data_IF_390137273094
#
_entry.id   IF_390137273094
#
_cell.length_a   1.000
_cell.length_b   1.000
_cell.length_c   1.000
_cell.angle_alpha   90.00
_cell.angle_beta   90.00
_cell.angle_gamma   90.00
#
_symmetry.space_group_name_H-M   'P 1'
#
loop_
_entity.id
_entity.type
_entity.pdbx_description
1 polymer ?
#
# COMPACT_ATOMS: atom_id res chain seq x y z
N UNK A 1 -19.36 -3.98 -17.70
CA UNK A 1 -19.79 -3.96 -16.54
C UNK A 1 -19.38 -4.19 -15.67
N UNK A 2 -18.96 -5.46 -15.14
CA UNK A 2 -18.21 -6.26 -14.11
C UNK A 2 -16.75 -5.95 -13.76
N UNK A 3 -15.87 -5.59 -15.12
CA UNK A 3 -14.53 -5.72 -15.13
C UNK A 3 -14.05 -4.38 -15.29
N UNK A 4 -12.68 -3.97 -14.23
CA UNK A 4 -12.72 -2.56 -14.50
C UNK A 4 -10.58 -2.41 -15.21
N UNK A 5 -10.52 -2.06 -15.89
CA UNK A 5 -8.96 -1.94 -16.31
C UNK A 5 -8.32 -1.04 -15.33
N UNK A 6 -6.86 -1.59 -15.29
CA UNK A 6 -6.34 -0.68 -13.88
C UNK A 6 -5.31 -0.96 -14.85
N UNK A 7 -4.69 -0.25 -15.61
CA UNK A 7 -2.87 0.02 -16.38
C UNK A 7 -3.11 -1.36 -16.85
N UNK A 8 -1.96 -2.40 -16.15
CA UNK A 8 -1.80 -4.01 -16.76
C UNK A 8 -2.56 -4.88 -15.88
N UNK A 9 -3.44 -4.69 -15.57
CA UNK A 9 -4.55 -4.98 -14.71
C UNK A 9 -5.79 -5.26 -15.03
N UNK A 10 -6.76 -6.46 -14.19
CA UNK A 10 -8.15 -6.29 -14.76
C UNK A 10 -8.81 -6.82 -13.41
N UNK A 11 -9.63 -5.76 -13.13
CA UNK A 11 -10.25 -6.07 -11.55
C UNK A 11 -11.63 -6.72 -12.46
N UNK A 12 -12.13 -8.36 -11.85
CA UNK A 12 -13.70 -8.46 -11.66
C UNK A 12 -14.29 -8.25 -10.51
N UNK A 13 -15.47 -7.35 -10.23
CA UNK A 13 -16.24 -7.24 -9.20
C UNK A 13 -16.82 -8.43 -8.61
N UNK A 14 -17.01 -8.73 -7.35
CA UNK A 14 -17.34 -9.63 -6.78
C UNK A 14 -19.23 -9.25 -7.11
N UNK A 15 -19.78 -8.65 -7.75
CA UNK A 15 -20.81 -8.35 -7.77
C UNK A 15 -21.69 -9.82 -8.96
N UNK A 16 -20.19 -9.78 -9.57
CA UNK A 16 -20.29 -10.85 -10.67
C UNK A 16 -21.18 -12.26 -10.22
N UNK A 17 -21.10 -12.70 -9.16
CA UNK A 17 -21.25 -13.59 -8.20
C UNK A 17 -22.65 -13.65 -8.05
N UNK A 18 -23.62 -12.85 -8.50
CA UNK A 18 -24.68 -12.46 -8.54
C UNK A 18 -25.55 -13.33 -9.74
N UNK A 19 -24.92 -13.18 -11.11
CA UNK A 19 -25.40 -13.20 -12.21
C UNK A 19 -25.46 -14.38 -12.83
N UNK A 20 -26.10 -15.23 -13.84
CA UNK A 20 -26.14 -16.60 -14.38
C UNK A 20 -24.64 -17.13 -14.38
N UNK A 21 -24.37 -18.23 -14.72
CA UNK A 21 -23.02 -19.19 -14.53
C UNK A 21 -22.72 -18.26 -15.70
N UNK A 22 -23.42 -18.62 -17.12
CA UNK A 22 -22.91 -18.09 -18.41
C UNK A 22 -22.48 -16.70 -18.70
N UNK A 23 -23.18 -15.79 -18.02
CA UNK A 23 -23.06 -14.47 -17.92
C UNK A 23 -21.04 -14.60 -16.69
N UNK A 24 -20.84 -15.12 -15.72
CA UNK A 24 -19.77 -15.45 -15.08
C UNK A 24 -18.67 -15.74 -15.61
N UNK A 25 -18.56 -16.90 -16.73
CA UNK A 25 -18.19 -17.09 -17.23
C UNK A 25 -17.55 -16.50 -18.64
N UNK A 26 -18.61 -15.80 -19.07
CA UNK A 26 -18.17 -14.54 -20.61
C UNK A 26 -17.07 -13.36 -19.90
N UNK A 27 -17.62 -12.99 -18.65
CA UNK A 27 -17.03 -11.88 -17.88
C UNK A 27 -15.54 -11.94 -17.88
N UNK A 28 -15.35 -13.56 -17.08
CA UNK A 28 -13.96 -13.91 -17.29
C UNK A 28 -13.24 -14.21 -18.06
N UNK A 29 -13.50 -15.03 -19.36
CA UNK A 29 -13.17 -15.12 -20.58
C UNK A 29 -12.77 -13.49 -20.85
N UNK A 30 -13.69 -12.38 -21.28
CA UNK A 30 -13.14 -11.16 -21.31
C UNK A 30 -12.49 -10.94 -20.92
N UNK A 31 -12.12 -10.57 -19.60
CA UNK A 31 -11.08 -10.35 -19.04
C UNK A 31 -9.67 -10.97 -19.20
N UNK A 32 -9.59 -12.14 -19.10
CA UNK A 32 -8.25 -13.22 -19.71
C UNK A 32 -7.93 -12.53 -21.26
N UNK A 33 -9.35 -12.51 -21.79
CA UNK A 33 -8.04 -11.97 -23.43
C UNK A 33 -7.99 -10.77 -23.32
N UNK A 34 -8.71 -9.44 -23.33
CA UNK A 34 -8.07 -8.48 -22.67
C UNK A 34 -6.77 -8.29 -22.28
N UNK A 35 -6.22 -9.44 -21.21
CA UNK A 35 -4.96 -9.06 -21.00
C UNK A 35 -4.25 -10.28 -21.54
N UNK A 36 -4.94 -11.11 -22.45
CA UNK A 36 -3.29 -12.53 -23.12
C UNK A 36 -3.81 -11.28 -24.53
N UNK A 37 -4.65 -10.55 -25.24
CA UNK A 37 -4.53 -10.29 -25.89
C UNK A 37 -5.01 -11.50 -27.15
N UNK A 38 -5.55 -12.55 -27.10
CA UNK A 38 -5.96 -13.74 -27.81
C UNK A 38 -6.61 -14.90 -27.10
N UNK A 39 -7.38 -15.35 -27.63
CA UNK A 39 -8.34 -16.76 -26.84
C UNK A 39 -7.44 -17.84 -26.99
N UNK A 40 -6.51 -18.15 -27.99
CA UNK A 40 -6.43 -19.87 -28.29
C UNK A 40 -5.68 -20.79 -27.27
N UNK A 41 -4.89 -19.83 -26.01
CA UNK A 41 -5.01 -21.10 -24.88
C UNK A 41 -5.09 -20.36 -23.73
N UNK A 42 -6.65 -20.20 -23.63
CA UNK A 42 -8.01 -20.19 -22.64
C UNK A 42 -8.75 -21.59 -22.60
N UNK A 43 -8.72 -21.95 -21.36
CA UNK A 43 -9.53 -23.29 -21.25
C UNK A 43 -10.66 -23.07 -19.76
N UNK A 44 -11.42 -24.08 -19.70
CA UNK A 44 -12.28 -23.93 -19.26
C UNK A 44 -11.76 -24.04 -17.62
N UNK A 45 -10.88 -24.75 -17.39
CA UNK A 45 -10.17 -25.23 -16.02
C UNK A 45 -9.65 -23.71 -15.64
N UNK A 46 -8.97 -22.65 -16.12
CA UNK A 46 -8.39 -21.49 -16.01
C UNK A 46 -10.02 -20.65 -15.53
N UNK A 47 -10.93 -20.58 -16.29
CA UNK A 47 -12.04 -20.03 -15.87
C UNK A 47 -12.65 -20.57 -14.69
N UNK A 48 -12.62 -21.84 -14.57
CA UNK A 48 -13.24 -22.64 -13.22
C UNK A 48 -12.52 -21.69 -12.01
N UNK A 49 -10.87 -22.15 -12.25
CA UNK A 49 -10.34 -21.67 -11.13
C UNK A 49 -9.98 -20.03 -10.48
N UNK A 50 -10.62 -19.16 -11.63
CA UNK A 50 -10.70 -17.77 -11.25
C UNK A 50 -11.99 -17.41 -10.89
N UNK A 51 -12.91 -18.23 -11.15
CA UNK A 51 -14.23 -18.72 -10.12
C UNK A 51 -14.51 -18.92 -8.93
N UNK A 52 -13.42 -19.84 -9.26
CA UNK A 52 -13.35 -20.40 -7.24
C UNK A 52 -12.83 -19.39 -6.78
N UNK A 53 -11.74 -18.70 -7.19
CA UNK A 53 -11.48 -17.50 -6.10
C UNK A 53 -12.41 -16.85 -5.50
N UNK A 54 -13.22 -16.66 -5.95
CA UNK A 54 -14.37 -15.61 -5.38
C UNK A 54 -14.91 -15.90 -3.97
N UNK A 55 -15.17 -17.34 -3.98
CA UNK A 55 -15.41 -18.10 -2.70
C UNK A 55 -14.47 -18.31 -1.78
N UNK A 56 -13.38 -17.93 -1.92
CA UNK A 56 -12.30 -18.25 -0.75
C UNK A 56 -11.30 -16.57 -0.42
N UNK A 57 -10.90 -16.60 0.85
CA UNK A 57 -10.87 -15.94 1.88
C UNK A 57 -9.71 -14.52 0.59
N UNK A 58 -9.89 -13.47 0.92
CA UNK A 58 -8.91 -12.40 0.38
C UNK A 58 -7.15 -12.73 0.75
N UNK A 59 -6.95 -12.50 -0.29
CA UNK A 59 -5.34 -12.87 -0.39
C UNK A 59 -5.05 -14.17 -0.83
N UNK A 60 -5.43 -15.25 -1.10
CA UNK A 60 -5.57 -16.07 -2.18
C UNK A 60 -5.07 -15.69 -3.46
N UNK A 61 -4.27 -16.48 -3.69
CA UNK A 61 -4.07 -16.43 -5.57
C UNK A 61 -3.76 -17.73 -6.11
N UNK A 62 -4.49 -17.66 -7.65
CA UNK A 62 -3.64 -19.07 -8.25
C UNK A 62 -2.80 -17.88 -9.66
N UNK A 63 -2.31 -19.07 -10.02
CA UNK A 63 -1.16 -18.81 -11.64
C UNK A 63 -2.39 -19.75 -12.57
N UNK A 64 -2.34 -18.63 -13.77
CA UNK A 64 -3.16 -18.80 -14.24
C UNK A 64 -2.19 -19.28 -15.86
N UNK A 65 -2.63 -18.99 -16.93
CA UNK A 65 -2.01 -19.23 -18.19
C UNK A 65 -1.13 -17.97 -18.46
N UNK A 66 0.12 -17.88 -19.50
CA UNK A 66 0.72 -16.83 -19.95
C UNK A 66 0.97 -15.94 -18.86
N UNK A 67 1.53 -15.91 -17.88
CA UNK A 67 2.06 -15.62 -16.65
C UNK A 67 1.25 -14.34 -16.56
N UNK A 68 -0.42 -14.59 -16.36
CA UNK A 68 -1.57 -13.99 -15.49
C UNK A 68 -1.67 -15.03 -14.37
N UNK A 69 -1.88 -13.79 -12.96
CA UNK A 69 -2.34 -14.46 -11.71
C UNK A 69 -3.32 -13.77 -11.48
N UNK A 70 -4.53 -14.53 -10.95
CA UNK A 70 -5.26 -14.22 -10.25
C UNK A 70 -5.29 -14.02 -8.77
N UNK A 71 -5.75 -12.89 -8.39
CA UNK A 71 -5.54 -12.65 -6.43
C UNK A 71 -7.00 -12.21 -6.05
N UNK A 72 -7.45 -12.88 -5.33
CA UNK A 72 -8.71 -12.55 -4.28
C UNK A 72 -8.20 -11.05 -3.74
N UNK A 73 -8.76 -10.17 -4.44
CA UNK A 73 -8.80 -8.85 -3.55
C UNK A 73 -9.97 -8.41 -2.62
N UNK A 74 -10.27 -7.46 -2.19
CA UNK A 74 -11.84 -7.05 -1.12
C UNK A 74 -13.05 -6.76 -2.04
N UNK A 75 -12.74 -6.16 -3.05
CA UNK A 75 -13.78 -5.45 -4.28
C UNK A 75 -13.95 -6.88 -5.47
N UNK A 76 -13.38 -8.14 -5.33
CA UNK A 76 -13.44 -8.93 -6.23
C UNK A 76 -12.16 -9.55 -6.83
N UNK A 77 -11.87 -10.04 -8.11
CA UNK A 77 -11.11 -11.12 -8.31
C UNK A 77 -9.76 -10.13 -9.46
N UNK A 78 -8.76 -9.82 -8.76
CA UNK A 78 -7.74 -8.75 -9.54
C UNK A 78 -6.75 -9.87 -10.68
N UNK A 79 -6.77 -10.21 -11.57
CA UNK A 79 -6.09 -10.26 -13.23
C UNK A 79 -5.05 -9.38 -13.33
N UNK A 80 -4.19 -9.81 -12.98
CA UNK A 80 -2.78 -9.19 -13.54
C UNK A 80 -1.56 -9.75 -14.42
N UNK A 81 -1.10 -9.37 -15.15
CA UNK A 81 0.26 -9.90 -15.98
C UNK A 81 1.29 -10.15 -14.67
N UNK A 82 2.55 -11.20 -14.68
CA UNK A 82 3.24 -11.29 -14.21
C UNK A 82 4.65 -10.71 -14.95
N UNK A 83 4.91 -9.41 -14.24
CA UNK A 83 5.92 -9.28 -14.49
C UNK A 83 6.80 -9.33 -13.62
N UNK A 84 8.04 -9.69 -14.13
CA UNK A 84 9.53 -10.36 -13.64
C UNK A 84 10.01 -9.19 -12.45
N UNK A 85 10.00 -8.29 -12.60
CA UNK A 85 10.54 -7.08 -12.59
C UNK A 85 9.61 -6.99 -10.66
N UNK A 86 8.35 -7.07 -10.47
CA UNK A 86 7.58 -7.22 -8.88
C UNK A 86 8.65 -8.22 -8.54
N UNK A 87 9.49 -9.00 -8.36
CA UNK A 87 10.17 -10.10 -7.96
C UNK A 87 11.49 -9.33 -7.29
N UNK A 88 11.76 -8.14 -7.95
CA UNK A 88 12.94 -7.33 -7.48
C UNK A 88 12.33 -6.32 -6.67
N UNK A 89 11.55 -6.37 -5.37
CA UNK A 89 11.21 -5.48 -4.56
C UNK A 89 12.81 -4.72 -4.18
N UNK A 90 13.22 -3.70 -4.69
CA UNK A 90 14.44 -2.55 -4.24
C UNK A 90 13.82 -2.41 -3.04
N UNK A 91 14.52 -3.18 -2.07
CA UNK A 91 13.54 -2.90 -0.56
C UNK A 91 14.68 -0.78 -0.45
N UNK A 92 13.94 -0.55 -0.60
CA UNK A 92 13.86 0.67 0.02
C UNK A 92 14.19 0.98 1.25
N UNK A 93 15.77 1.33 1.34
CA UNK A 93 16.47 1.75 3.10
C UNK A 93 17.16 3.30 2.66
N UNK A 94 16.11 4.02 3.36
CA UNK A 94 17.53 5.55 3.43
C UNK A 94 17.42 5.68 4.84
N UNK A 95 18.70 6.44 5.40
CA UNK A 95 18.64 7.46 6.45
C UNK A 95 18.01 8.73 6.20
N UNK A 96 17.26 9.14 6.69
CA UNK A 96 16.71 10.56 6.28
C UNK A 96 17.47 11.22 7.27
N UNK A 97 18.08 12.05 6.70
CA UNK A 97 19.04 13.81 7.34
C UNK A 97 17.74 14.33 8.06
N UNK A 98 18.12 14.48 8.84
CA UNK A 98 17.17 15.46 10.08
C UNK A 98 18.29 16.43 11.07
N UNK A 99 18.50 18.18 10.84
CA UNK A 99 17.19 18.45 9.26
C UNK A 99 18.06 18.08 8.21
N UNK A 100 17.41 18.31 6.88
CA UNK A 100 18.57 18.36 5.36
C UNK A 100 16.99 17.66 4.16
N UNK A 101 18.01 17.41 3.69
CA UNK A 101 17.08 16.46 2.69
C UNK A 101 17.74 15.37 1.56
N UNK A 102 16.96 14.49 1.29
CA UNK A 102 17.30 13.35 0.58
C UNK A 102 16.52 12.94 -0.74
N UNK A 103 17.72 12.96 -1.76
CA UNK A 103 16.44 12.72 -3.11
C UNK A 103 17.38 11.04 -3.35
N UNK A 104 15.84 10.28 -3.34
CA UNK A 104 15.87 8.72 -3.61
C UNK A 104 14.85 8.69 -4.93
N UNK A 105 15.23 7.00 -4.95
CA UNK A 105 14.12 6.79 -6.33
C UNK A 105 12.72 7.05 -6.14
N UNK A 106 12.31 6.84 -5.33
CA UNK A 106 11.08 6.99 -4.74
C UNK A 106 10.31 8.85 -4.84
N UNK A 107 11.35 9.35 -4.59
CA UNK A 107 11.26 11.33 -4.77
C UNK A 107 12.05 12.09 -3.61
N UNK A 108 11.90 13.45 -3.42
CA UNK A 108 12.79 14.39 -2.55
C UNK A 108 12.10 14.18 -0.94
N UNK A 109 12.71 13.70 -0.49
CA UNK A 109 12.39 14.48 1.11
C UNK A 109 13.16 15.30 1.67
N UNK A 110 12.85 16.49 2.10
CA UNK A 110 12.88 17.47 3.22
C UNK A 110 12.52 17.40 5.00
N UNK A 111 13.28 17.56 5.80
CA UNK A 111 13.05 17.66 7.45
C UNK A 111 13.86 19.52 7.22
N UNK A 112 13.21 20.06 8.43
CA UNK A 112 13.26 20.83 8.94
C UNK A 112 12.73 20.96 10.81
N UNK A 113 13.52 21.18 11.56
CA UNK A 113 13.47 21.22 12.60
C UNK A 113 12.71 22.86 12.98
N UNK A 114 11.86 23.26 14.17
CA UNK A 114 11.40 24.69 13.93
C UNK A 114 10.92 23.86 15.89
N UNK A 115 10.73 25.28 16.44
CA UNK A 115 9.77 25.96 17.57
C UNK A 115 8.77 25.77 17.24
N UNK A 116 7.60 24.83 18.34
CA UNK A 116 5.95 25.15 18.62
C UNK A 116 5.23 26.17 18.59
N UNK A 117 5.37 27.08 18.46
CA UNK A 117 4.32 28.46 19.15
C UNK A 117 2.79 27.94 18.55
N UNK A 118 2.30 27.13 18.88
CA UNK A 118 0.85 26.79 18.59
C UNK A 118 0.66 27.27 17.54
N UNK A 119 1.34 26.89 15.93
CA UNK A 119 0.69 27.33 15.07
C UNK A 119 -0.37 25.95 14.26
N UNK A 120 -1.05 26.61 13.57
CA UNK A 120 -2.15 25.71 12.88
C UNK A 120 -1.40 24.55 12.28
N UNK A 121 -1.72 22.76 12.31
CA UNK A 121 -0.81 22.14 11.73
C UNK A 121 -1.64 21.37 10.62
N UNK A 122 -0.29 21.40 9.44
CA UNK A 122 -0.78 21.72 8.04
C UNK A 122 -1.60 19.92 7.78
N UNK A 123 -2.57 20.20 7.14
CA UNK A 123 -3.72 19.15 6.87
C UNK A 123 -2.66 18.50 5.47
N UNK A 124 -1.44 18.55 5.00
CA UNK A 124 -1.29 17.96 3.48
C UNK A 124 -1.31 16.34 4.02
N UNK A 125 -1.50 15.60 2.87
CA UNK A 125 -0.89 14.18 2.53
C UNK A 125 0.24 14.32 2.92
N UNK A 126 1.33 14.78 2.20
CA UNK A 126 2.71 14.16 1.94
C UNK A 126 3.28 15.51 2.91
N UNK A 127 2.68 16.32 3.63
CA UNK A 127 3.54 17.05 4.62
C UNK A 127 2.94 16.78 6.06
N UNK A 128 3.74 16.20 6.59
CA UNK A 128 3.44 15.93 8.25
C UNK A 128 4.32 16.11 9.36
N UNK A 129 4.16 17.05 10.44
CA UNK A 129 4.40 17.32 11.67
C UNK A 129 4.69 16.62 12.76
N UNK A 130 5.90 16.61 13.30
CA UNK A 130 6.02 14.89 14.16
C UNK A 130 6.36 15.86 15.88
N UNK A 131 6.15 15.43 16.99
CA UNK A 131 6.76 15.90 17.96
C UNK A 131 8.36 15.14 18.00
N UNK A 132 9.15 16.23 17.84
CA UNK A 132 10.82 15.95 17.52
C UNK A 132 11.28 15.57 19.32
N UNK A 133 10.71 16.13 19.63
CA UNK A 133 11.97 15.16 21.43
C UNK A 133 11.08 13.89 21.52
N UNK A 134 10.84 13.58 21.17
CA UNK A 134 9.93 11.79 21.30
C UNK A 134 10.82 11.25 20.10
N UNK A 135 11.11 11.58 19.00
CA UNK A 135 12.24 10.64 18.19
C UNK A 135 13.77 10.66 18.86
N UNK A 136 13.96 9.66 19.51
CA UNK A 136 15.10 9.03 20.08
C UNK A 136 16.35 8.66 19.51
N UNK A 137 15.96 8.14 17.83
CA UNK A 137 16.82 7.46 17.14
C UNK A 137 16.78 7.82 15.41
N UNK A 138 17.68 7.26 14.66
CA UNK A 138 17.79 8.00 13.39
C UNK A 138 16.56 7.42 12.89
N UNK A 139 16.13 8.43 12.66
CA UNK A 139 14.98 8.18 10.86
C UNK A 139 15.00 7.57 9.61
N UNK A 140 14.49 6.52 9.33
CA UNK A 140 14.68 5.54 8.05
C UNK A 140 13.40 5.66 7.15
N UNK A 141 13.65 5.75 5.79
CA UNK A 141 12.51 5.69 5.20
C UNK A 141 12.99 4.14 4.18
N UNK A 142 11.82 3.34 4.60
CA UNK A 142 11.94 1.64 4.30
C UNK A 142 10.43 1.20 3.82
N UNK A 143 10.75 0.19 3.19
CA UNK A 143 9.62 -0.80 3.28
C UNK A 143 9.43 -2.04 4.31
N UNK A 144 8.08 -2.04 4.57
CA UNK A 144 7.71 -2.82 6.21
C UNK A 144 8.92 -3.88 6.20
N UNK A 145 8.79 -4.32 7.55
CA UNK A 145 9.71 -5.73 7.96
C UNK A 145 8.99 -6.55 8.82
N UNK A 146 9.46 -7.60 9.31
CA UNK A 146 8.91 -8.53 10.27
C UNK A 146 8.78 -7.57 11.76
N UNK A 147 8.02 -7.65 12.83
CA UNK A 147 8.25 -6.81 13.80
C UNK A 147 7.67 -5.63 13.81
N UNK A 148 7.65 -4.87 12.94
CA UNK A 148 6.86 -3.62 12.32
C UNK A 148 5.57 -3.25 13.68
N UNK A 149 5.69 -2.25 14.08
CA UNK A 149 4.36 -1.61 14.67
C UNK A 149 4.39 -0.27 14.73
N UNK A 150 3.05 0.39 15.13
CA UNK A 150 2.34 1.35 15.31
C UNK A 150 2.11 1.56 16.29
N UNK A 151 1.75 3.15 17.08
CA UNK A 151 0.66 3.40 18.33
C UNK A 151 -0.23 3.86 17.42
N UNK A 152 -1.52 3.36 18.03
CA UNK A 152 -2.65 3.11 17.39
C UNK A 152 -3.78 4.28 18.30
N UNK A 153 -3.44 4.70 19.32
CA UNK A 153 -4.49 5.33 20.36
C UNK A 153 -3.66 6.29 21.10
N UNK A 154 -4.05 7.22 21.30
CA UNK A 154 -3.27 8.51 22.30
C UNK A 154 -2.89 7.59 24.11
N UNK A 155 -3.67 7.06 24.15
CA UNK A 155 -3.05 5.72 25.32
C UNK A 155 -2.06 4.91 25.42
N UNK A 156 -0.73 5.09 24.05
CA UNK A 156 -0.40 4.57 23.97
C UNK A 156 -0.50 3.20 23.41
N UNK A 157 -1.31 2.77 22.72
CA UNK A 157 -1.99 1.16 22.25
C UNK A 157 -0.98 0.82 21.37
N UNK A 158 -0.43 -0.04 21.44
CA UNK A 158 0.66 -0.99 19.95
C UNK A 158 -0.22 -1.65 19.13
N UNK A 159 -0.17 -1.51 17.74
CA UNK A 159 -0.63 -2.70 16.62
C UNK A 159 0.59 -2.76 15.56
N UNK A 160 0.74 -4.10 15.68
CA UNK A 160 1.44 -4.58 15.12
C UNK A 160 1.25 -4.13 13.30
N UNK A 161 1.90 -3.21 12.45
CA UNK A 161 1.60 -3.16 11.09
C UNK A 161 0.78 -4.45 10.25
N UNK A 162 1.49 -5.39 10.20
CA UNK A 162 1.08 -6.22 9.59
C UNK A 162 -0.89 -6.09 9.92
N UNK A 163 -1.31 -5.98 11.42
CA UNK A 163 -2.63 -6.26 11.26
C UNK A 163 -3.24 -4.88 11.53
N UNK A 164 -2.87 -3.99 11.07
CA UNK A 164 -3.22 -2.40 11.19
C UNK A 164 -3.66 -2.81 9.71
N UNK A 165 -2.30 -2.86 8.90
CA UNK A 165 -2.81 -2.79 7.01
C UNK A 165 -3.87 -3.69 6.63
N UNK A 166 -4.45 -5.21 7.46
CA UNK A 166 -5.16 -5.73 7.60
C UNK A 166 -6.73 -4.85 7.56
N UNK A 167 -6.93 -4.28 8.75
CA UNK A 167 -7.84 -3.98 9.14
C UNK A 167 -8.38 -2.60 8.23
N UNK A 168 -7.21 -1.62 7.94
CA UNK A 168 -7.45 -0.69 7.03
C UNK A 168 -7.71 -1.39 5.53
N UNK A 169 -7.61 -2.75 5.23
CA UNK A 169 -8.00 -3.52 3.83
C UNK A 169 -6.72 -3.11 2.98
N UNK A 170 -5.72 -2.74 3.04
CA UNK A 170 -5.03 -2.63 2.18
C UNK A 170 -4.86 -3.90 1.46
N UNK A 171 -4.64 -4.13 0.28
CA UNK A 171 -4.25 -5.28 -0.75
C UNK A 171 -2.68 -5.78 -0.06
N UNK A 172 -3.13 -6.84 -0.18
CA UNK A 172 -1.87 -7.47 -0.18
C UNK A 172 -0.39 -7.25 -0.66
N UNK A 173 -0.77 -7.22 -2.27
CA UNK A 173 0.05 -6.27 -3.18
C UNK A 173 0.22 -5.26 -2.89
N UNK A 174 0.12 -4.41 -2.69
CA UNK A 174 0.31 -2.84 -2.17
C UNK A 174 1.17 -2.57 -0.85
N UNK A 175 0.75 -3.92 0.28
CA UNK A 175 1.61 -3.52 1.46
C UNK A 175 3.01 -3.61 0.99
N UNK A 176 4.20 -4.50 0.34
CA UNK A 176 4.59 -4.36 0.19
C UNK A 176 5.80 -3.16 -0.61
N UNK A 177 5.24 -2.58 -1.30
CA UNK A 177 5.48 -1.74 -1.79
C UNK A 177 5.00 0.05 -0.70
N UNK A 178 4.31 -0.15 0.21
CA UNK A 178 4.26 1.11 1.15
C UNK A 178 5.42 1.42 1.48
N UNK A 179 5.96 2.89 1.20
CA UNK A 179 6.89 3.44 2.02
C UNK A 179 6.55 4.08 3.40
N UNK A 180 7.30 3.87 4.11
CA UNK A 180 7.25 4.17 5.73
C UNK A 180 8.19 4.93 6.24
N UNK A 181 8.31 5.72 7.17
CA UNK A 181 9.14 6.80 7.56
C UNK A 181 8.93 5.89 9.65
N UNK A 182 10.55 5.30 9.82
CA UNK A 182 10.52 4.84 10.75
C UNK A 182 11.54 4.77 11.73
N UNK A 183 11.46 4.40 13.07
CA UNK A 183 12.37 5.02 14.10
C UNK A 183 13.09 2.92 14.39
N UNK A 184 13.78 2.25 13.78
CA UNK A 184 13.85 0.99 14.43
C UNK A 184 12.95 0.02 13.85
N UNK A 185 12.09 -0.46 14.67
CA UNK A 185 10.71 -1.32 14.17
C UNK A 185 9.36 -0.27 14.70
N UNK A 186 9.42 1.16 15.04
CA UNK A 186 8.64 1.68 15.35
C UNK A 186 8.41 2.51 13.86
N UNK A 187 7.13 2.60 13.70
CA UNK A 187 6.37 3.52 12.65
C UNK A 187 5.94 4.40 12.69
N UNK A 188 6.67 5.37 12.27
CA UNK A 188 5.69 6.89 12.65
C UNK A 188 4.81 7.54 11.55
N UNK A 189 5.07 6.70 10.11
CA UNK A 189 3.98 7.68 9.38
C UNK A 189 4.26 6.12 8.15
N UNK A 190 3.02 6.00 7.68
CA UNK A 190 3.16 5.58 6.31
C UNK A 190 2.39 6.36 5.73
N UNK A 191 3.52 6.54 4.53
CA UNK A 191 3.90 7.99 3.90
C UNK A 191 2.08 7.58 2.45
N UNK A 192 1.42 8.86 2.58
CA UNK A 192 0.32 9.17 2.79
C UNK A 192 -0.99 8.65 3.00
N UNK A 193 -1.11 8.08 4.00
CA UNK A 193 -1.92 7.37 4.87
C UNK A 193 -1.52 8.19 6.50
N UNK A 194 -1.16 7.59 7.42
CA UNK A 194 -1.17 7.61 8.67
C UNK A 194 0.36 7.63 9.44
N UNK A 195 -0.26 8.91 10.72
CA UNK A 195 1.01 8.59 11.49
C UNK A 195 0.42 8.56 12.97
N UNK A 196 1.64 7.83 13.16
CA UNK A 196 1.75 6.87 14.58
C UNK A 196 1.28 8.05 15.69
N UNK A 197 -0.31 7.63 16.46
CA UNK A 197 0.13 8.86 17.56
C UNK A 197 0.88 9.08 18.85
N UNK A 198 2.23 8.28 18.67
CA UNK A 198 3.46 8.36 19.36
C UNK A 198 3.17 9.39 19.26
N UNK A 199 3.56 10.24 18.07
CA UNK A 199 4.89 11.34 17.65
C UNK A 199 4.03 12.42 16.91
N UNK A 200 2.85 12.67 17.54
CA UNK A 200 1.71 13.98 17.33
C UNK A 200 1.75 14.50 17.69
N UNK A 201 1.84 15.91 17.50
CA UNK A 201 2.16 17.21 18.74
C UNK A 201 0.85 17.59 19.44
N UNK A 202 1.15 17.43 20.55
CA UNK A 202 0.41 17.70 21.58
C UNK A 202 0.64 19.13 22.23
N UNK A 203 -0.07 19.63 22.86
CA UNK A 203 0.10 21.29 23.83
C UNK A 203 1.70 21.17 24.53
N UNK A 204 2.10 20.28 25.04
CA UNK A 204 3.54 19.86 25.62
C UNK A 204 4.69 19.90 24.30
N UNK A 205 4.34 19.95 23.41
CA UNK A 205 5.20 19.67 22.29
C UNK A 205 5.84 21.30 22.58
N UNK A 206 7.82 20.87 22.00
CA UNK A 206 8.35 22.24 22.22
C UNK A 206 8.96 22.25 20.93
N UNK A 207 9.66 21.33 20.07
CA UNK A 207 9.80 21.34 18.71
C UNK A 207 9.23 20.25 17.92
N UNK A 208 8.92 20.42 17.10
CA UNK A 208 8.32 20.18 16.02
C UNK A 208 9.46 19.55 14.75
N UNK A 209 9.23 18.50 14.21
CA UNK A 209 10.06 18.15 13.01
C UNK A 209 8.87 18.18 11.74
N UNK A 210 9.30 18.93 10.71
CA UNK A 210 8.44 18.75 9.44
C UNK A 210 8.91 17.78 8.56
N UNK A 211 8.29 16.93 7.76
CA UNK A 211 8.65 16.33 6.88
C UNK A 211 7.76 16.56 5.41
N UNK A 212 8.99 16.94 4.68
CA UNK A 212 7.59 16.79 3.25
C UNK A 212 8.11 15.94 2.45
N UNK A 213 7.54 15.18 1.38
CA UNK A 213 7.63 14.33 0.91
C UNK A 213 6.89 14.78 -0.97
N UNK A 214 7.73 14.89 -1.65
CA UNK A 214 7.75 14.97 -2.84
C UNK A 214 8.15 13.82 -3.66
N UNK A 215 7.13 13.08 -4.40
CA UNK A 215 7.54 11.59 -5.33
C UNK A 215 6.43 11.54 -5.94
N UNK A 216 6.71 10.46 -7.02
CA UNK A 216 6.19 10.14 -8.23
C UNK A 216 4.63 9.13 -8.22
N UNK A 217 3.96 9.21 -7.27
CA UNK A 217 2.94 8.49 -6.77
C UNK A 217 2.39 9.89 -6.49
N UNK A 218 1.26 10.31 -7.60
CA UNK A 218 0.16 11.54 -7.50
C UNK A 218 0.57 12.80 -7.05
N UNK A 219 1.00 13.70 -7.87
CA UNK A 219 1.41 14.89 -8.33
C UNK A 219 0.24 15.67 -7.56
N UNK A 220 -0.21 16.52 -6.49
CA UNK A 220 -1.06 16.94 -6.49
C UNK A 220 -1.05 18.39 -7.51
#
# INVERSE_FOLDING_TARGET
LYAQNLDDAIQISSEIGKEAPIIQNYAVLEALEQLCGQRKDLSGDHLEKILDLFQKETGKQVNIYGKITAHRVYGGVLLEKYKKERQNLELCEWNLPVPGRIQCKEGLWETRIFLYKSQNIPEKTYTKWFDYDRIKTTLQIRNRRPGDYLVVTSKGGKKKLKDYLIDEKIPRLERDHLMLLASGQEILWIVGKRISEAYKITESTKRVLEIKYQGGWGSE
#
